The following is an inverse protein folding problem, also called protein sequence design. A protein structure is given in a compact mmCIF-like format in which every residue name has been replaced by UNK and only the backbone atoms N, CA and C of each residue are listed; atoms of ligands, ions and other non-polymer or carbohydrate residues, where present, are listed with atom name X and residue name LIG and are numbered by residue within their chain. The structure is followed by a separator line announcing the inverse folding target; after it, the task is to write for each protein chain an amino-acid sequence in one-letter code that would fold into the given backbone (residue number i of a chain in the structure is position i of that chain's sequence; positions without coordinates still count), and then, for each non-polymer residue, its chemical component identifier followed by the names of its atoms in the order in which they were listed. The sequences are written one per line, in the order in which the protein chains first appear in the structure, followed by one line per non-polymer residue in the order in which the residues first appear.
data_IF_241968004983
#
_entry.id   IF_241968004983
#
_cell.length_a   1.000
_cell.length_b   1.000
_cell.length_c   1.000
_cell.angle_alpha   90.00
_cell.angle_beta   90.00
_cell.angle_gamma   90.00
#
_symmetry.space_group_name_H-M   'P 1'
#
loop_
_entity.id
_entity.type
_entity.pdbx_description
1 polymer ?
#
# COMPACT_ATOMS: atom_id res chain seq x y z
N UNK A 1 20.44 -47.34 11.93
CA UNK A 1 21.40 -48.39 12.25
C UNK A 1 22.37 -47.68 10.39
N UNK A 2 22.66 -46.68 10.03
CA UNK A 2 23.70 -46.61 9.31
C UNK A 2 23.97 -47.45 7.48
N UNK A 3 23.86 -46.74 6.72
CA UNK A 3 24.60 -45.53 6.20
C UNK A 3 24.29 -44.69 4.75
N UNK A 4 24.15 -43.85 3.97
CA UNK A 4 25.40 -43.14 2.95
C UNK A 4 24.49 -41.88 2.86
N UNK A 5 25.08 -41.11 2.71
CA UNK A 5 24.87 -40.02 2.07
C UNK A 5 26.05 -39.49 1.19
N UNK A 6 25.89 -39.18 0.21
CA UNK A 6 26.74 -38.75 -1.09
C UNK A 6 27.19 -37.17 -1.46
N UNK A 7 28.11 -36.89 -0.64
CA UNK A 7 28.31 -35.13 -0.88
C UNK A 7 28.55 -34.84 -1.93
N UNK A 8 28.27 -33.67 -3.17
CA UNK A 8 29.05 -33.57 -3.83
C UNK A 8 28.55 -31.95 -3.77
N UNK A 9 30.10 -31.31 -3.53
CA UNK A 9 30.88 -29.81 -3.72
C UNK A 9 30.58 -29.72 -5.30
N UNK A 10 30.63 -28.10 -5.53
CA UNK A 10 30.96 -27.78 -6.57
C UNK A 10 31.16 -25.91 -5.94
N UNK A 11 32.24 -25.95 -7.09
CA UNK A 11 33.03 -24.98 -6.64
C UNK A 11 33.33 -23.33 -7.22
N UNK A 12 33.25 -23.18 -5.90
CA UNK A 12 32.89 -21.24 -6.43
C UNK A 12 34.04 -20.84 -7.11
N UNK A 13 34.04 -19.89 -8.79
CA UNK A 13 35.02 -18.71 -8.99
C UNK A 13 34.71 -17.59 -8.68
N UNK A 14 36.31 -16.96 -8.13
CA UNK A 14 35.72 -15.26 -7.97
C UNK A 14 36.12 -14.90 -9.18
N UNK A 15 35.48 -13.85 -9.77
CA UNK A 15 35.97 -13.00 -10.68
C UNK A 15 35.76 -11.60 -10.31
N UNK A 16 36.90 -10.64 -9.15
CA UNK A 16 37.43 -9.43 -9.92
C UNK A 16 36.33 -8.66 -10.15
N UNK A 17 36.41 -7.24 -9.72
CA UNK A 17 35.48 -5.64 -10.02
C UNK A 17 36.54 -5.06 -10.87
N UNK A 18 35.57 -4.10 -11.24
CA UNK A 18 36.21 -2.73 -12.15
C UNK A 18 35.19 -1.27 -11.54
N UNK A 19 36.21 -0.96 -11.18
CA UNK A 19 35.63 0.54 -10.73
C UNK A 19 35.63 1.38 -11.94
N UNK A 20 34.64 2.31 -11.67
CA UNK A 20 34.07 3.20 -12.73
C UNK A 20 34.56 4.71 -12.34
N UNK A 21 35.29 5.50 -13.20
CA UNK A 21 35.59 6.74 -13.18
C UNK A 21 34.36 7.78 -13.16
N UNK A 22 34.59 8.66 -12.16
CA UNK A 22 33.42 9.92 -12.68
C UNK A 22 34.52 10.79 -13.66
N UNK A 23 33.38 11.45 -14.76
CA UNK A 23 34.10 12.66 -15.48
C UNK A 23 34.09 13.99 -14.38
N UNK A 24 34.74 14.94 -14.86
CA UNK A 24 34.86 15.94 -14.24
C UNK A 24 34.18 16.80 -15.27
N UNK A 25 32.88 17.97 -14.95
CA UNK A 25 32.87 18.72 -16.55
C UNK A 25 33.51 20.33 -16.06
N UNK A 26 34.51 20.59 -17.03
CA UNK A 26 35.05 22.03 -16.99
C UNK A 26 33.57 22.88 -18.07
N UNK A 27 33.90 24.18 -16.62
CA UNK A 27 32.96 25.35 -16.97
C UNK A 27 34.35 26.16 -17.51
N UNK A 28 34.06 26.70 -19.30
CA UNK A 28 34.60 27.73 -19.51
C UNK A 28 33.76 29.26 -19.60
N UNK A 29 34.01 30.30 -19.33
CA UNK A 29 33.36 31.15 -19.23
C UNK A 29 34.28 32.08 -20.63
N UNK A 30 33.12 32.96 -20.99
CA UNK A 30 33.61 33.91 -22.29
C UNK A 30 32.94 35.42 -21.88
N UNK A 31 33.93 36.14 -21.50
CA UNK A 31 34.21 37.56 -21.34
C UNK A 31 33.85 37.91 -22.82
N UNK A 32 32.54 38.82 -23.21
CA UNK A 32 32.96 39.97 -24.15
C UNK A 32 32.80 41.14 -23.98
N UNK A 33 33.48 41.94 -24.23
CA UNK A 33 34.23 43.22 -23.94
C UNK A 33 32.92 44.34 -25.10
N UNK A 34 32.63 45.67 -24.30
CA UNK A 34 32.23 47.03 -24.64
C UNK A 34 33.00 47.70 -25.53
N UNK A 35 32.40 48.31 -27.24
CA UNK A 35 33.41 48.89 -27.80
C UNK A 35 32.02 49.48 -28.28
N UNK A 36 31.71 50.99 -28.34
CA UNK A 36 30.68 52.02 -28.49
C UNK A 36 31.52 52.15 -29.74
N UNK A 37 30.20 52.78 -30.96
CA UNK A 37 30.35 53.49 -31.94
C UNK A 37 28.85 54.37 -32.31
N UNK A 38 28.77 55.78 -32.17
CA UNK A 38 27.86 56.72 -32.41
C UNK A 38 27.59 57.08 -33.80
N UNK A 39 26.42 56.75 -34.11
CA UNK A 39 25.68 57.95 -34.79
C UNK A 39 24.46 57.80 -34.87
N UNK A 40 23.35 59.22 -35.02
CA UNK A 40 22.02 59.25 -35.08
C UNK A 40 21.39 59.17 -36.32
N UNK A 41 20.03 58.66 -36.39
CA UNK A 41 19.16 58.70 -37.50
C UNK A 41 17.76 58.78 -36.74
N UNK A 42 16.62 59.60 -37.33
CA UNK A 42 15.44 60.00 -37.23
C UNK A 42 14.75 58.69 -37.29
N UNK A 43 13.73 57.98 -36.68
CA UNK A 43 12.70 57.08 -37.19
C UNK A 43 11.29 57.08 -36.15
N UNK A 44 10.75 58.17 -36.91
CA UNK A 44 8.72 57.44 -36.16
C UNK A 44 8.79 56.86 -34.57
N UNK A 45 8.41 57.58 -33.56
CA UNK A 45 7.58 57.17 -32.48
C UNK A 45 6.79 56.17 -32.55
N UNK A 46 6.69 55.19 -33.42
CA UNK A 46 5.50 54.27 -32.74
C UNK A 46 5.91 53.52 -31.13
N UNK A 47 4.76 53.86 -30.33
CA UNK A 47 5.03 53.27 -29.11
C UNK A 47 4.54 52.03 -29.09
N UNK A 48 5.64 51.22 -28.79
CA UNK A 48 5.47 49.90 -28.16
C UNK A 48 5.16 50.12 -27.01
N UNK A 49 3.79 49.40 -27.00
CA UNK A 49 3.03 49.16 -25.62
C UNK A 49 4.00 47.80 -25.17
N UNK A 50 5.12 48.14 -24.47
CA UNK A 50 5.35 47.14 -23.38
C UNK A 50 4.67 45.91 -22.50
N UNK A 51 4.34 45.16 -23.72
CA UNK A 51 3.28 44.12 -23.16
C UNK A 51 4.09 43.56 -21.82
N UNK A 52 4.21 43.49 -20.93
CA UNK A 52 4.35 42.93 -19.25
C UNK A 52 4.10 41.62 -19.83
N UNK A 53 5.46 40.38 -19.82
CA UNK A 53 4.95 39.13 -20.03
C UNK A 53 4.03 38.95 -18.64
N UNK A 54 2.94 38.52 -19.61
CA UNK A 54 1.73 37.24 -18.51
C UNK A 54 3.22 36.58 -17.78
N UNK A 55 3.08 36.47 -16.66
CA UNK A 55 3.41 35.52 -15.76
C UNK A 55 2.68 34.05 -15.95
N UNK A 56 3.00 33.30 -17.10
CA UNK A 56 1.96 32.06 -16.98
C UNK A 56 2.18 31.01 -15.65
N UNK A 57 1.39 31.42 -14.42
CA UNK A 57 1.37 30.81 -13.10
C UNK A 57 2.05 29.34 -13.57
N UNK A 58 3.19 28.95 -13.15
CA UNK A 58 3.44 27.56 -13.64
C UNK A 58 3.32 26.27 -12.95
N UNK A 59 2.43 25.48 -13.61
CA UNK A 59 1.95 24.92 -13.23
C UNK A 59 2.30 24.22 -12.06
N UNK A 60 1.08 23.92 -10.82
CA UNK A 60 1.13 23.47 -9.80
C UNK A 60 1.92 22.21 -9.84
N UNK A 61 2.69 22.06 -9.01
CA UNK A 61 4.00 21.28 -8.91
C UNK A 61 3.08 20.05 -8.22
N UNK A 62 3.43 18.73 -9.42
CA UNK A 62 2.78 17.60 -8.80
C UNK A 62 3.66 16.18 -8.60
N UNK A 63 3.19 15.49 -8.34
CA UNK A 63 3.61 13.89 -7.76
C UNK A 63 2.84 12.79 -8.22
N UNK A 64 3.41 11.66 -8.10
CA UNK A 64 2.30 10.27 -8.59
C UNK A 64 2.94 10.01 -6.77
N UNK A 65 1.64 8.77 -6.75
CA UNK A 65 1.45 8.98 -5.17
C UNK A 65 0.40 7.65 -5.50
N UNK A 66 0.80 6.43 -4.48
CA UNK A 66 -0.13 5.53 -4.47
C UNK A 66 -1.39 5.53 -3.64
N UNK A 67 -2.49 5.23 -4.81
CA UNK A 67 -3.72 5.58 -4.19
C UNK A 67 -4.41 4.19 -3.56
N UNK A 68 -4.05 3.01 -3.99
CA UNK A 68 -4.51 1.73 -3.77
C UNK A 68 -3.13 1.18 -4.06
N UNK A 69 -2.65 -0.20 -2.94
CA UNK A 69 -1.93 -1.18 -3.12
C UNK A 69 -2.16 -2.28 -2.52
N UNK A 70 -1.81 -3.63 -2.82
CA UNK A 70 -1.97 -4.50 -2.15
C UNK A 70 -0.69 -5.53 -2.17
N UNK A 71 -0.16 -6.08 -0.80
CA UNK A 71 1.50 -6.56 -1.27
C UNK A 71 1.43 -7.95 -1.69
N UNK A 72 1.71 -8.32 -2.95
CA UNK A 72 1.56 -9.85 -3.28
C UNK A 72 2.29 -11.00 -2.29
N UNK A 73 1.51 -12.14 -2.57
CA UNK A 73 1.64 -13.31 -1.47
C UNK A 73 2.03 -14.33 -3.08
N UNK A 74 2.53 -15.16 -2.41
CA UNK A 74 2.98 -16.40 -3.74
C UNK A 74 1.84 -17.44 -3.20
N UNK A 75 0.94 -17.06 -4.49
CA UNK A 75 -0.59 -18.00 -4.56
C UNK A 75 -0.38 -19.03 -5.51
N UNK A 76 0.53 -20.23 -5.09
CA UNK A 76 0.99 -21.05 -6.46
C UNK A 76 0.76 -21.38 -7.38
N UNK A 77 1.68 -22.29 -8.66
CA UNK A 77 1.33 -21.52 -9.99
C UNK A 77 0.56 -21.56 -10.31
N UNK A 78 -0.27 -20.41 -10.69
CA UNK A 78 -2.06 -20.38 -11.03
C UNK A 78 -1.86 -19.89 -13.05
N UNK A 79 -3.07 -20.41 -13.55
CA UNK A 79 -3.00 -20.14 -14.94
C UNK A 79 -4.55 -19.48 -15.25
N UNK A 80 -4.18 -17.86 -16.14
CA UNK A 80 -5.13 -17.59 -17.32
C UNK A 80 -4.70 -18.19 -18.40
N UNK A 81 -5.68 -18.42 -19.21
CA UNK A 81 -5.70 -19.19 -20.64
C UNK A 81 -6.89 -17.81 -21.72
N UNK A 82 -6.43 -17.38 -22.16
CA UNK A 82 -7.09 -16.25 -23.12
C UNK A 82 -8.52 -16.13 -21.81
N UNK A 83 -7.94 -15.56 -20.57
CA UNK A 83 -8.78 -14.62 -19.79
C UNK A 83 -8.83 -13.26 -19.73
N UNK A 84 -10.24 -12.71 -19.16
CA UNK A 84 -10.02 -11.58 -19.13
C UNK A 84 -10.50 -10.98 -17.53
N UNK A 85 -9.53 -10.52 -16.74
CA UNK A 85 -9.45 -10.17 -15.36
C UNK A 85 -10.47 -8.54 -14.94
N UNK A 86 -11.30 -8.54 -14.19
CA UNK A 86 -11.77 -6.87 -13.70
C UNK A 86 -11.38 -6.62 -12.43
N UNK A 87 -10.53 -5.73 -11.81
CA UNK A 87 -10.38 -5.49 -10.74
C UNK A 87 -11.04 -4.36 -9.99
N UNK A 88 -11.82 -4.35 -9.57
CA UNK A 88 -12.76 -3.42 -8.99
C UNK A 88 -11.56 -2.78 -7.83
N UNK A 89 -10.81 -2.03 -7.23
CA UNK A 89 -10.50 -1.26 -6.31
C UNK A 89 -10.93 0.31 -5.55
N UNK A 90 -10.55 0.39 -4.32
CA UNK A 90 -11.46 1.37 -4.11
C UNK A 90 -9.51 2.91 -3.64
N UNK A 91 -9.80 3.90 -4.57
CA UNK A 91 -8.68 5.04 -4.63
C UNK A 91 -9.09 5.74 -2.99
N UNK A 92 -7.92 5.93 -2.39
CA UNK A 92 -7.91 6.73 -1.50
C UNK A 92 -7.61 8.01 -1.81
N UNK A 93 -6.66 8.70 -2.89
CA UNK A 93 -6.40 9.73 -3.44
C UNK A 93 -7.23 10.19 -4.42
N UNK A 94 -7.67 10.68 -5.37
CA UNK A 94 -8.01 11.35 -6.63
C UNK A 94 -7.04 12.25 -7.49
N UNK A 95 -7.01 11.89 -8.72
CA UNK A 95 -5.99 12.89 -9.28
C UNK A 95 -6.20 13.20 -11.18
N UNK A 96 -5.34 13.23 -11.68
CA UNK A 96 -5.38 14.05 -13.24
C UNK A 96 -4.84 13.04 -13.98
N UNK A 97 -3.78 11.91 -13.47
CA UNK A 97 -3.41 10.59 -14.25
C UNK A 97 -3.42 9.44 -13.79
N UNK A 98 -3.08 8.36 -13.77
CA UNK A 98 -3.33 7.13 -13.45
C UNK A 98 -2.15 5.95 -14.10
N UNK A 99 -1.32 5.59 -13.16
CA UNK A 99 -0.78 4.10 -13.65
C UNK A 99 -0.56 3.00 -12.86
N UNK A 100 -0.49 1.80 -13.33
CA UNK A 100 -0.62 0.51 -12.90
C UNK A 100 0.30 0.15 -12.80
N UNK A 101 0.45 -0.81 -11.47
CA UNK A 101 1.59 -2.18 -11.38
C UNK A 101 1.50 -3.32 -11.55
N UNK A 102 1.72 -3.92 -12.13
CA UNK A 102 1.79 -5.56 -12.69
C UNK A 102 3.05 -6.03 -11.87
N UNK A 103 2.73 -7.37 -11.08
CA UNK A 103 3.45 -8.07 -10.65
C UNK A 103 3.69 -9.39 -11.18
N UNK A 104 4.97 -9.76 -10.90
CA UNK A 104 5.46 -11.36 -11.59
C UNK A 104 6.45 -11.56 -10.27
N UNK A 105 6.52 -11.13 -9.20
CA UNK A 105 7.59 -11.47 -8.16
C UNK A 105 7.92 -12.91 -7.68
N UNK A 106 6.78 -13.75 -7.42
CA UNK A 106 6.72 -14.94 -7.49
C UNK A 106 6.99 -16.03 -9.02
N UNK A 107 6.30 -15.36 -9.62
CA UNK A 107 6.36 -16.14 -10.99
C UNK A 107 7.84 -16.72 -11.78
N UNK A 108 7.66 -17.68 -12.31
CA UNK A 108 8.78 -18.55 -13.00
C UNK A 108 9.25 -18.20 -14.34
N UNK A 109 7.99 -17.92 -14.99
CA UNK A 109 8.33 -17.24 -16.42
C UNK A 109 7.64 -15.91 -17.22
N UNK A 110 8.37 -15.30 -17.96
CA UNK A 110 7.37 -14.35 -18.19
C UNK A 110 5.88 -13.95 -18.20
N UNK A 111 5.38 -12.89 -17.62
CA UNK A 111 3.97 -12.90 -17.69
C UNK A 111 3.37 -11.83 -18.61
N UNK A 112 2.81 -12.29 -19.57
CA UNK A 112 2.19 -11.40 -20.70
C UNK A 112 0.60 -10.97 -20.22
N UNK A 113 0.57 -9.41 -20.44
CA UNK A 113 -0.30 -9.07 -20.24
C UNK A 113 -1.05 -8.55 -21.42
N UNK A 114 -2.06 -9.23 -22.88
CA UNK A 114 -1.79 -8.63 -23.87
C UNK A 114 -2.32 -7.60 -23.94
N UNK A 115 -3.35 -6.84 -23.21
CA UNK A 115 -4.04 -5.23 -22.93
C UNK A 115 -4.09 -5.18 -21.07
N UNK A 116 -4.45 -4.02 -21.51
CA UNK A 116 -4.58 -3.12 -20.03
C UNK A 116 -5.62 -1.87 -20.16
N UNK A 117 -6.87 -2.12 -19.14
CA UNK A 117 -7.35 -0.60 -19.36
C UNK A 117 -7.60 -0.57 -18.01
N UNK A 118 -8.03 0.87 -17.65
CA UNK A 118 -8.50 1.58 -16.62
C UNK A 118 -9.95 2.37 -17.07
N UNK A 119 -10.92 1.98 -15.92
CA UNK A 119 -12.33 2.57 -16.34
C UNK A 119 -12.92 3.55 -14.80
N UNK A 120 -13.25 4.58 -14.83
CA UNK A 120 -14.19 4.39 -13.87
C UNK A 120 -15.83 3.53 -13.38
N UNK A 121 -15.93 3.01 -12.69
CA UNK A 121 -17.51 2.30 -12.29
C UNK A 121 -18.70 2.96 -13.21
N UNK A 122 -19.79 2.23 -14.09
CA UNK A 122 -21.17 2.95 -14.01
C UNK A 122 -21.81 3.41 -13.21
N UNK A 123 -21.85 4.33 -12.34
CA UNK A 123 -22.72 4.33 -10.96
C UNK A 123 -24.31 4.60 -11.63
N UNK A 124 -24.92 4.55 -12.93
CA UNK A 124 -25.94 4.65 -13.66
C UNK A 124 -26.74 3.01 -13.58
N UNK A 125 -25.79 2.37 -12.90
CA UNK A 125 -26.24 1.09 -13.08
C UNK A 125 -25.45 -0.29 -11.82
N UNK A 126 -25.89 0.55 -10.43
CA UNK A 126 -25.09 -0.08 -9.52
C UNK A 126 -25.41 -1.36 -9.47
N UNK A 127 -26.27 -2.10 -9.61
CA UNK A 127 -26.52 -3.07 -9.56
C UNK A 127 -25.58 -4.31 -10.29
N UNK A 128 -24.78 -3.72 -11.37
CA UNK A 128 -23.63 -4.81 -11.87
C UNK A 128 -22.84 -4.23 -11.60
N UNK A 129 -21.91 -5.27 -10.57
CA UNK A 129 -20.49 -4.84 -10.17
C UNK A 129 -19.51 -4.62 -11.12
N UNK A 130 -19.86 -4.94 -11.77
CA UNK A 130 -18.35 -5.13 -13.32
C UNK A 130 -18.52 -3.84 -14.27
N UNK A 131 -19.66 -3.55 -14.30
CA UNK A 131 -20.37 -2.07 -15.25
C UNK A 131 -19.08 -1.08 -15.21
N UNK A 132 -18.60 -0.97 -16.16
CA UNK A 132 -17.90 0.82 -16.46
C UNK A 132 -18.48 2.02 -17.29
N UNK A 133 -18.14 2.64 -17.24
CA UNK A 133 -18.56 4.40 -17.67
C UNK A 133 -17.39 4.24 -19.26
N UNK A 134 -18.03 3.89 -20.03
CA UNK A 134 -17.02 3.46 -20.98
C UNK A 134 -16.95 4.84 -21.56
N UNK A 135 -16.85 6.09 -21.42
CA UNK A 135 -16.56 7.34 -21.91
C UNK A 135 -15.41 7.65 -20.93
N UNK A 136 -15.26 6.82 -20.01
CA UNK A 136 -14.17 7.23 -19.25
C UNK A 136 -12.73 5.88 -19.54
N UNK A 137 -13.14 4.66 -20.29
CA UNK A 137 -12.63 3.82 -20.90
C UNK A 137 -11.02 4.47 -21.13
N UNK A 138 -9.87 4.00 -20.87
CA UNK A 138 -8.40 4.14 -21.22
C UNK A 138 -7.88 3.02 -21.49
N UNK A 139 -6.97 2.65 -22.67
CA UNK A 139 -6.01 1.97 -22.35
C UNK A 139 -4.76 2.52 -22.22
N UNK A 140 -4.38 1.38 -21.17
CA UNK A 140 -3.00 1.43 -20.56
C UNK A 140 -1.77 1.29 -21.49
N UNK A 141 -0.92 1.69 -21.22
CA UNK A 141 0.28 1.29 -22.07
C UNK A 141 1.36 1.08 -21.52
N UNK A 142 2.37 0.70 -21.57
CA UNK A 142 3.79 0.04 -20.75
C UNK A 142 4.88 0.30 -21.75
N UNK A 143 6.18 0.56 -21.43
CA UNK A 143 7.49 0.75 -22.22
C UNK A 143 7.58 2.11 -23.31
N UNK A 144 6.91 3.14 -22.63
CA UNK A 144 6.78 4.19 -24.14
C UNK A 144 5.60 3.99 -25.15
N UNK A 145 4.54 3.43 -24.81
CA UNK A 145 3.36 3.29 -25.38
C UNK A 145 2.91 1.99 -26.38
N UNK A 146 3.49 0.81 -25.72
CA UNK A 146 3.39 -0.85 -26.09
C UNK A 146 2.30 -0.87 -25.53
N UNK A 147 1.05 -1.47 -25.85
CA UNK A 147 -0.53 -2.28 -25.74
C UNK A 147 -0.10 -2.83 -24.42
N UNK A 148 1.02 -3.70 -24.89
CA UNK A 148 0.67 -4.70 -23.92
C UNK A 148 1.88 -5.26 -22.72
N UNK A 149 1.99 -6.03 -21.95
CA UNK A 149 3.16 -5.59 -20.76
C UNK A 149 3.90 -7.44 -21.24
N UNK A 150 5.35 -7.51 -20.84
CA UNK A 150 5.66 -8.54 -20.65
C UNK A 150 6.70 -7.82 -18.99
N UNK A 151 6.04 -9.10 -18.02
CA UNK A 151 6.45 -8.39 -16.79
C UNK A 151 7.60 -10.08 -16.58
N UNK A 152 8.70 -9.77 -16.26
CA UNK A 152 9.94 -10.57 -16.25
C UNK A 152 9.66 -11.46 -14.90
N UNK A 153 10.11 -13.05 -14.67
CA UNK A 153 10.14 -13.34 -13.59
C UNK A 153 11.09 -12.82 -12.59
N UNK A 154 10.40 -12.58 -11.03
CA UNK A 154 11.16 -11.79 -10.22
C UNK A 154 10.98 -10.01 -9.81
N UNK A 155 9.81 -9.54 -10.92
CA UNK A 155 10.28 -7.95 -11.45
C UNK A 155 8.84 -7.65 -11.16
N UNK A 156 8.75 -6.26 -11.39
CA UNK A 156 7.50 -5.42 -10.76
C UNK A 156 7.39 -4.70 -12.56
N UNK A 157 6.20 -4.93 -12.95
CA UNK A 157 6.28 -3.35 -14.36
C UNK A 157 5.42 -2.57 -14.13
N UNK A 158 5.87 -0.92 -14.10
CA UNK A 158 4.92 0.24 -14.05
C UNK A 158 4.68 0.58 -15.41
N UNK A 159 3.18 1.22 -15.24
CA UNK A 159 2.59 1.66 -16.81
C UNK A 159 3.15 3.09 -16.77
N UNK A 160 2.98 3.35 -18.67
CA UNK A 160 3.09 5.08 -18.90
C UNK A 160 1.92 4.97 -18.03
N UNK A 161 1.97 6.96 -17.94
CA UNK A 161 0.53 7.60 -17.25
C UNK A 161 -0.42 7.71 -18.67
N UNK A 162 -1.52 7.29 -17.99
CA UNK A 162 -2.82 7.39 -18.78
C UNK A 162 -3.55 9.25 -18.02
N UNK A 163 -3.85 9.72 -18.70
CA UNK A 163 -4.41 11.27 -18.38
C UNK A 163 -5.83 10.76 -18.21
N UNK A 164 -5.83 11.03 -17.16
CA UNK A 164 -7.48 9.89 -16.54
C UNK A 164 -8.03 10.92 -15.44
N UNK A 165 -9.22 11.77 -14.92
CA UNK A 165 -9.86 12.24 -14.42
C UNK A 165 -9.82 11.01 -13.40
N UNK A 166 -9.50 11.10 -11.75
CA UNK A 166 -9.89 9.92 -11.09
C UNK A 166 -10.49 10.65 -9.69
N UNK A 167 -11.60 10.41 -9.46
CA UNK A 167 -12.01 11.22 -8.23
C UNK A 167 -11.69 10.48 -6.94
N UNK A 168 -11.34 11.35 -6.01
CA UNK A 168 -11.31 10.87 -4.56
C UNK A 168 -12.11 9.66 -3.56
N UNK A 169 -11.73 8.64 -2.87
CA UNK A 169 -12.46 7.87 -2.52
C UNK A 169 -13.95 7.31 -3.61
N UNK A 170 -13.17 7.20 -4.08
CA UNK A 170 -14.03 6.39 -5.72
C UNK A 170 -13.23 4.76 -5.90
N UNK A 171 -13.86 3.89 -6.74
CA UNK A 171 -13.69 3.10 -7.55
C UNK A 171 -13.03 3.40 -8.64
N UNK A 172 -11.94 2.55 -9.20
CA UNK A 172 -11.42 2.04 -10.23
C UNK A 172 -11.42 1.13 -10.65
N UNK A 173 -11.53 0.81 -12.08
CA UNK A 173 -11.66 -0.81 -12.55
C UNK A 173 -10.23 -1.01 -13.65
N UNK A 174 -9.86 -1.70 -13.21
CA UNK A 174 -8.78 -2.36 -14.13
C UNK A 174 -8.92 -3.49 -14.56
N UNK A 175 -8.84 -3.66 -15.66
CA UNK A 175 -9.33 -4.89 -16.77
C UNK A 175 -8.04 -4.69 -17.80
N UNK A 176 -7.79 -6.80 -17.13
CA UNK A 176 -6.43 -7.53 -18.02
C UNK A 176 -6.59 -7.92 -18.92
N UNK A 177 -6.20 -8.53 -20.08
CA UNK A 177 -6.42 -9.59 -20.99
C UNK A 177 -5.54 -10.49 -20.79
N UNK A 178 -5.52 -11.31 -20.98
CA UNK A 178 -4.40 -12.66 -21.16
C UNK A 178 -4.37 -13.23 -22.27
N UNK A 179 -3.56 -13.38 -23.24
CA UNK A 179 -3.60 -13.75 -24.59
C UNK A 179 -3.07 -15.13 -25.08
N UNK A 180 -4.09 -16.43 -24.78
CA UNK A 180 -3.19 -18.05 -24.65
C UNK A 180 -3.01 -18.14 -23.09
N UNK A 181 -2.01 -19.04 -22.59
CA UNK A 181 -1.49 -19.40 -21.29
C UNK A 181 -0.86 -18.13 -21.05
N UNK A 182 -0.63 -17.68 -19.60
CA UNK A 182 -0.21 -16.89 -18.82
C UNK A 182 -0.08 -17.13 -17.53
N UNK A 183 0.84 -18.00 -17.09
CA UNK A 183 0.88 -18.40 -15.51
C UNK A 183 1.97 -16.84 -15.23
N UNK A 184 0.98 -17.05 -13.60
CA UNK A 184 1.21 -16.41 -12.59
C UNK A 184 1.54 -17.31 -10.99
N UNK A 185 2.02 -16.44 -9.77
CA UNK A 185 2.02 -16.28 -8.62
C UNK A 185 1.91 -15.31 -8.00
N UNK A 186 1.56 -14.41 -8.44
CA UNK A 186 1.64 -12.94 -7.58
C UNK A 186 -0.20 -12.95 -7.30
N UNK A 187 -0.31 -13.01 -5.73
CA UNK A 187 -2.28 -12.66 -5.67
C UNK A 187 -2.32 -12.13 -3.99
N UNK A 188 -3.22 -11.51 -3.40
CA UNK A 188 -3.21 -11.07 -2.65
C UNK A 188 -5.08 -11.25 -2.48
N UNK A 189 -5.42 -13.10 -1.80
CA UNK A 189 -6.35 -12.84 -1.57
C UNK A 189 -6.64 -13.83 -0.03
N UNK A 190 -7.70 -13.04 0.89
CA UNK A 190 -7.89 -13.67 2.37
C UNK A 190 -9.59 -13.60 2.04
N UNK A 191 -10.00 -15.17 2.55
CA UNK A 191 -11.56 -15.01 2.77
C UNK A 191 -12.16 -14.16 3.99
N UNK A 192 -11.46 -13.43 5.06
CA UNK A 192 -11.91 -12.59 5.49
C UNK A 192 -11.34 -11.37 6.01
N UNK A 193 -10.56 -11.11 5.10
CA UNK A 193 -10.36 -9.81 4.94
C UNK A 193 -11.00 -8.80 3.43
N UNK A 194 -11.86 -7.59 4.24
CA UNK A 194 -12.25 -7.56 2.83
C UNK A 194 -11.33 -6.44 1.93
N UNK A 195 -11.28 -7.46 0.71
CA UNK A 195 -9.87 -6.87 -0.63
C UNK A 195 -10.97 -6.55 -1.60
N UNK A 196 -10.02 -5.88 -3.06
CA UNK A 196 -10.57 -5.49 -4.26
C UNK A 196 -11.75 -7.00 -4.74
N UNK A 197 -12.38 -6.30 -5.21
CA UNK A 197 -13.30 -7.45 -5.96
C UNK A 197 -13.06 -7.62 -7.64
N UNK A 198 -12.26 -8.79 -7.61
CA UNK A 198 -12.15 -9.13 -8.86
C UNK A 198 -12.79 -10.51 -9.90
N UNK A 199 -13.71 -9.95 -10.92
CA UNK A 199 -13.78 -10.88 -11.75
C UNK A 199 -13.37 -11.23 -13.09
N UNK A 200 -13.63 -12.34 -12.82
CA UNK A 200 -12.58 -13.40 -13.95
C UNK A 200 -13.69 -13.91 -15.36
N UNK A 201 -13.54 -13.39 -17.02
CA UNK A 201 -14.36 -14.29 -18.16
C UNK A 201 -13.15 -15.10 -18.76
N UNK A 202 -14.16 -16.32 -18.87
CA UNK A 202 -12.80 -17.67 -19.19
C UNK A 202 -13.03 -17.39 -20.62
N UNK A 203 -11.91 -17.35 -21.48
CA UNK A 203 -11.60 -17.66 -22.63
C UNK A 203 -11.93 -16.95 -23.42
N UNK A 204 -12.45 -15.64 -23.00
CA UNK A 204 -13.12 -14.58 -24.10
C UNK A 204 -12.21 -13.09 -23.68
N UNK A 205 -11.59 -12.49 -25.08
CA UNK A 205 -11.11 -11.31 -24.86
C UNK A 205 -12.43 -9.91 -24.80
N UNK A 206 -12.93 -10.00 -23.40
CA UNK A 206 -13.63 -8.53 -22.99
C UNK A 206 -13.20 -7.29 -22.26
N UNK A 207 -11.98 -7.04 -22.65
CA UNK A 207 -11.29 -6.31 -21.95
C UNK A 207 -12.24 -4.77 -22.02
N UNK A 208 -12.74 -4.56 -23.25
CA UNK A 208 -13.69 -2.96 -23.83
C UNK A 208 -15.18 -3.52 -23.27
N UNK A 209 -15.34 -4.64 -22.54
CA UNK A 209 -16.97 -4.35 -22.93
C UNK A 209 -17.46 -3.52 -21.06
N UNK A 210 -18.49 -2.58 -21.59
CA UNK A 210 -19.15 -1.98 -20.97
C UNK A 210 -19.80 -2.79 -19.47
N UNK A 211 -20.00 -3.81 -19.55
CA UNK A 211 -20.36 -4.91 -18.73
C UNK A 211 -20.40 -6.40 -18.86
N UNK A 212 -20.40 -7.52 -17.87
CA UNK A 212 -19.87 -8.42 -17.81
C UNK A 212 -21.28 -9.21 -17.62
N UNK A 213 -22.36 -8.72 -17.30
CA UNK A 213 -23.56 -8.96 -16.92
C UNK A 213 -24.21 -10.16 -17.83
N UNK A 214 -23.67 -9.80 -19.50
CA UNK A 214 -24.34 -10.74 -20.05
C UNK A 214 -23.61 -12.16 -20.43
N UNK A 215 -22.68 -12.73 -19.86
CA UNK A 215 -21.14 -13.43 -19.79
C UNK A 215 -21.58 -14.09 -18.45
N UNK A 216 -20.78 -15.49 -18.59
CA UNK A 216 -20.27 -15.91 -17.56
C UNK A 216 -18.79 -15.52 -16.41
N UNK A 217 -19.20 -15.35 -15.38
CA UNK A 217 -17.90 -14.59 -14.74
C UNK A 217 -17.71 -15.38 -13.50
N UNK A 218 -16.37 -15.42 -13.07
CA UNK A 218 -16.34 -15.81 -11.52
C UNK A 218 -15.95 -14.63 -10.93
N UNK A 219 -16.04 -14.61 -9.65
CA UNK A 219 -16.16 -13.48 -8.44
C UNK A 219 -15.06 -14.17 -7.65
N UNK A 220 -13.79 -13.08 -7.24
CA UNK A 220 -13.05 -13.48 -6.30
C UNK A 220 -12.69 -12.07 -5.59
N UNK A 221 -12.20 -12.28 -4.13
CA UNK A 221 -12.01 -11.69 -2.95
C UNK A 221 -10.69 -11.42 -2.97
N UNK A 222 -10.22 -10.46 -3.74
CA UNK A 222 -8.32 -10.22 -4.18
C UNK A 222 -7.86 -9.85 -5.27
N UNK A 223 -6.70 -10.02 -5.88
CA UNK A 223 -6.49 -8.99 -6.64
C UNK A 223 -5.38 -10.30 -7.24
N UNK A 224 -5.24 -10.49 -8.39
CA UNK A 224 -3.66 -11.30 -9.08
C UNK A 224 -3.07 -10.44 -9.56
N UNK A 225 -2.00 -10.32 -9.64
CA UNK A 225 -0.99 -9.39 -10.74
C UNK A 225 -0.99 -8.18 -10.56
N UNK A 226 -1.74 -7.46 -9.93
CA UNK A 226 -1.66 -6.42 -10.00
C UNK A 226 -1.50 -5.61 -8.69
N UNK A 227 -0.29 -4.77 -8.46
CA UNK A 227 0.55 -4.50 -6.88
C UNK A 227 0.31 -3.20 -6.85
N UNK A 228 0.06 -2.45 -7.37
CA UNK A 228 -0.14 -1.24 -7.42
C UNK A 228 -1.02 -0.67 -7.77
N UNK A 229 -1.65 0.74 -7.96
CA UNK A 229 -2.27 2.07 -8.49
C UNK A 229 -1.45 3.15 -8.26
N UNK A 230 -0.97 3.91 -8.98
CA UNK A 230 -0.87 4.88 -8.80
C UNK A 230 -1.42 6.24 -9.35
N UNK A 231 -2.05 7.62 -8.32
CA UNK A 231 -2.72 8.76 -9.73
C UNK A 231 -1.80 10.27 -8.85
N UNK A 232 -2.12 11.15 -10.20
CA UNK A 232 -1.10 12.22 -9.90
C UNK A 232 -1.84 12.76 -9.16
N UNK A 233 -1.17 13.72 -8.34
CA UNK A 233 -1.53 14.67 -7.20
C UNK A 233 -1.07 15.65 -6.89
N UNK A 234 -1.39 16.78 -6.57
CA UNK A 234 -0.41 17.67 -6.14
C UNK A 234 0.65 17.69 -5.24
N UNK A 235 2.20 18.07 -5.43
CA UNK A 235 2.93 17.75 -5.10
C UNK A 235 3.15 17.73 -3.13
N UNK A 236 1.79 18.21 -2.82
CA UNK A 236 1.95 18.91 -0.92
C UNK A 236 1.10 16.74 -0.14
N UNK A 237 0.32 16.47 -1.43
CA UNK A 237 -0.08 15.06 -0.87
C UNK A 237 0.79 14.65 -0.26
N UNK A 238 0.35 13.92 0.60
CA UNK A 238 1.17 13.08 1.55
C UNK A 238 0.88 11.53 1.04
N UNK A 239 2.20 10.46 1.56
CA UNK A 239 1.92 9.19 0.54
C UNK A 239 1.99 8.83 1.92
N UNK A 240 1.09 7.97 1.92
CA UNK A 240 1.11 6.66 3.36
C UNK A 240 1.34 5.43 3.20
N UNK A 241 2.06 4.73 3.59
CA UNK A 241 1.99 3.31 3.16
C UNK A 241 2.11 2.75 4.63
N UNK A 242 1.01 2.31 4.81
CA UNK A 242 0.78 1.13 6.02
C UNK A 242 1.40 -0.43 6.03
N UNK A 243 2.78 -0.36 6.31
CA UNK A 243 3.31 -1.55 6.67
C UNK A 243 3.04 -2.88 7.66
N UNK A 244 2.12 -3.88 8.01
CA UNK A 244 2.16 -4.21 9.32
C UNK A 244 1.76 -5.94 8.54
N UNK A 245 0.49 -6.99 9.42
CA UNK A 245 0.26 -7.90 9.47
C UNK A 245 -1.17 -7.73 9.33
N UNK A 246 -2.06 -9.05 9.47
CA UNK A 246 -3.79 -9.43 9.26
C UNK A 246 -4.64 -7.49 10.06
N UNK A 247 -4.46 -7.36 11.09
CA UNK A 247 -4.60 -5.98 11.71
C UNK A 247 -4.60 -4.66 10.38
N UNK A 248 -3.76 -4.42 9.97
CA UNK A 248 -3.73 -3.62 8.81
C UNK A 248 -4.08 -3.78 7.38
N UNK A 249 -3.70 -5.74 7.17
CA UNK A 249 -4.50 -5.98 6.00
C UNK A 249 -6.49 -5.74 5.88
N UNK A 250 -6.73 -5.56 7.01
CA UNK A 250 -8.21 -5.31 7.61
C UNK A 250 -8.91 -7.03 7.98
N UNK A 251 -8.58 -7.85 8.50
CA UNK A 251 -9.00 -9.19 8.87
C UNK A 251 -10.08 -8.51 9.68
N UNK A 252 -11.37 -9.10 9.60
CA UNK A 252 -12.55 -8.57 10.56
C UNK A 252 -13.25 -7.64 10.09
N UNK A 253 -12.50 -6.45 9.44
CA UNK A 253 -13.66 -5.51 8.42
C UNK A 253 -14.77 -6.27 7.53
N UNK A 254 -15.83 -5.62 7.60
CA UNK A 254 -16.63 -5.52 6.40
C UNK A 254 -16.70 -4.55 5.34
N UNK A 255 -15.89 -4.67 4.17
CA UNK A 255 -16.03 -3.35 3.34
C UNK A 255 -14.51 -2.99 3.11
N UNK A 256 -14.18 -2.90 2.08
CA UNK A 256 -12.78 -2.39 1.51
C UNK A 256 -12.44 -1.13 1.79
N UNK A 257 -13.44 -0.04 2.68
CA UNK A 257 -13.74 1.34 3.16
C UNK A 257 -13.26 0.81 4.40
N UNK A 258 -13.23 0.07 5.01
CA UNK A 258 -12.92 -0.26 6.40
C UNK A 258 -11.47 -0.52 7.39
N UNK A 259 -10.74 -0.77 6.74
CA UNK A 259 -9.47 -1.26 7.39
C UNK A 259 -8.89 0.34 7.81
N UNK A 260 -8.34 -0.22 8.58
CA UNK A 260 -8.08 1.15 9.31
C UNK A 260 -7.02 2.12 8.61
N UNK A 261 -6.27 1.61 7.44
CA UNK A 261 -5.80 2.74 6.77
C UNK A 261 -6.65 3.42 5.75
N UNK A 262 -7.96 2.96 5.47
CA UNK A 262 -8.62 3.52 4.16
C UNK A 262 -10.07 4.33 5.58
N UNK A 263 -10.17 3.85 6.88
CA UNK A 263 -10.74 4.82 7.08
C UNK A 263 -9.93 6.13 7.37
N UNK A 264 -8.46 6.27 7.93
CA UNK A 264 -7.56 7.28 7.58
C UNK A 264 -7.94 8.06 6.41
N UNK A 265 -7.74 7.65 4.84
CA UNK A 265 -7.80 7.67 3.87
C UNK A 265 -9.36 8.93 3.92
N UNK A 266 -10.36 8.08 4.43
CA UNK A 266 -11.91 8.61 4.53
C UNK A 266 -11.88 10.26 5.09
N UNK A 267 -11.28 10.09 6.11
CA UNK A 267 -11.17 11.47 7.35
C UNK A 267 -10.36 12.25 6.21
N UNK A 268 -9.25 12.13 6.52
CA UNK A 268 -8.71 13.27 5.88
C UNK A 268 -9.12 13.46 4.50
N UNK A 269 -9.15 12.90 3.48
CA UNK A 269 -9.63 13.01 2.23
C UNK A 269 -10.72 13.79 2.21
N UNK A 270 -11.83 13.87 3.09
CA UNK A 270 -13.19 14.07 3.35
C UNK A 270 -13.40 15.65 3.75
N UNK A 271 -12.00 15.92 4.40
CA UNK A 271 -11.15 17.40 5.20
C UNK A 271 -10.71 18.20 3.56
N UNK A 272 -9.89 18.96 4.67
CA UNK A 272 -9.11 19.85 4.15
C UNK A 272 -7.57 19.18 3.75
N UNK A 273 -7.10 18.05 4.08
CA UNK A 273 -6.19 17.21 3.73
C UNK A 273 -6.41 16.53 2.90
N UNK A 274 -4.96 16.14 2.35
CA UNK A 274 -4.87 15.44 0.99
C UNK A 274 -3.88 14.08 1.11
N UNK A 275 -3.99 12.76 1.05
CA UNK A 275 -3.36 11.58 1.50
C UNK A 275 -3.82 10.48 0.44
N UNK A 276 -2.77 10.01 -0.23
CA UNK A 276 -2.92 8.39 -1.05
C UNK A 276 -2.16 7.73 0.41
N UNK A 277 -3.08 6.79 0.42
CA UNK A 277 -2.53 5.76 0.97
C UNK A 277 -2.32 4.07 0.12
N UNK A 278 -1.26 3.58 0.41
CA UNK A 278 -1.15 1.97 0.31
C UNK A 278 -1.43 1.23 1.48
N UNK A 279 -1.90 -0.10 1.21
CA UNK A 279 -2.07 -0.73 2.55
C UNK A 279 -1.00 -1.84 2.00
N UNK A 280 -0.09 -1.91 2.82
CA UNK A 280 1.17 -3.50 2.08
C UNK A 280 0.68 -4.54 3.59
N UNK A 281 -0.02 -4.09 4.34
CA UNK A 281 -1.07 -5.34 5.17
C UNK A 281 -0.92 -6.57 4.47
N UNK A 282 -0.66 -7.41 5.25
CA UNK A 282 -0.67 -8.77 5.15
C UNK A 282 -1.07 -9.83 5.84
N UNK A 283 -2.09 -10.77 6.02
CA UNK A 283 -2.37 -11.70 6.96
C UNK A 283 -1.68 -12.63 7.11
N UNK A 284 -0.60 -12.26 8.54
CA UNK A 284 -0.49 -13.66 9.75
C UNK A 284 1.27 -13.01 9.18
N UNK A 285 1.70 -12.08 8.67
CA UNK A 285 2.90 -11.49 8.32
C UNK A 285 3.65 -10.96 9.68
N UNK A 286 5.15 -11.45 9.79
CA UNK A 286 5.65 -11.52 10.47
C UNK A 286 7.20 -10.55 10.33
N UNK A 287 7.60 -10.04 11.40
CA UNK A 287 9.25 -9.53 11.39
C UNK A 287 10.59 -10.32 10.50
N UNK A 288 9.71 -11.40 11.30
CA UNK A 288 11.25 -13.04 10.80
C UNK A 288 10.19 -13.11 10.26
N UNK A 289 11.35 -14.68 9.09
CA UNK A 289 10.71 -15.70 8.47
C UNK A 289 9.66 -16.92 9.19
N UNK A 290 8.47 -16.16 9.07
CA UNK A 290 7.82 -17.81 10.06
C UNK A 290 7.44 -18.16 9.02
N UNK A 291 7.76 -19.55 8.95
CA UNK A 291 7.52 -20.84 8.20
C UNK A 291 6.10 -21.40 8.95
N UNK A 292 5.65 -20.78 10.26
CA UNK A 292 4.45 -21.74 10.98
C UNK A 292 3.62 -21.95 10.82
N UNK A 293 2.76 -21.38 9.89
CA UNK A 293 1.21 -21.97 9.16
C UNK A 293 1.75 -22.38 7.74
N UNK A 294 3.27 -22.79 7.19
CA UNK A 294 3.72 -23.31 6.06
C UNK A 294 3.84 -22.59 4.81
N UNK A 295 4.81 -22.92 3.27
CA UNK A 295 5.21 -21.42 2.90
C UNK A 295 4.09 -20.99 2.41
N UNK A 296 4.19 -19.84 2.08
CA UNK A 296 3.42 -18.88 1.73
C UNK A 296 2.17 -18.78 1.84
N UNK A 297 2.23 -19.08 3.18
CA UNK A 297 0.82 -18.52 3.96
C UNK A 297 0.47 -17.22 4.61
N UNK A 298 2.07 -16.61 4.88
CA UNK A 298 1.93 -15.54 5.32
C UNK A 298 3.10 -14.81 5.02
N UNK A 299 3.17 -14.27 4.01
CA UNK A 299 3.75 -13.77 2.69
C UNK A 299 5.59 -13.66 2.92
N UNK A 300 6.49 -13.06 2.23
CA UNK A 300 7.84 -12.90 2.68
C UNK A 300 7.79 -11.99 4.25
N UNK A 301 8.88 -12.24 4.98
CA UNK A 301 8.70 -11.81 6.22
C UNK A 301 8.92 -10.03 5.80
N UNK A 302 8.70 -8.98 6.68
CA UNK A 302 8.30 -7.45 6.52
C UNK A 302 9.79 -7.35 6.57
N UNK A 303 10.68 -7.67 6.97
CA UNK A 303 11.99 -6.74 7.01
C UNK A 303 12.63 -6.97 4.97
N UNK A 304 12.05 -8.29 4.81
CA UNK A 304 12.93 -8.77 3.21
C UNK A 304 12.13 -8.24 1.88
N UNK A 305 10.60 -7.80 2.50
CA UNK A 305 9.80 -7.07 1.82
C UNK A 305 9.56 -5.66 1.48
N UNK A 306 10.63 -4.95 2.70
CA UNK A 306 10.39 -3.51 2.72
C UNK A 306 10.97 -2.72 1.80
N UNK A 307 11.75 -2.95 1.25
CA UNK A 307 12.10 -2.22 -0.33
C UNK A 307 11.08 -2.32 -1.35
N UNK A 308 10.95 -3.58 -1.34
CA UNK A 308 9.69 -3.47 -2.10
C UNK A 308 8.24 -2.97 -1.96
N UNK A 309 7.70 -3.29 -1.10
CA UNK A 309 6.30 -2.90 -0.56
C UNK A 309 6.09 -1.42 -0.02
N UNK A 310 7.26 -0.59 0.64
CA UNK A 310 7.36 0.56 1.16
C UNK A 310 8.54 1.54 0.27
N UNK A 311 9.45 1.36 0.01
CA UNK A 311 10.87 2.07 -0.38
C UNK A 311 9.96 2.51 -1.94
N UNK A 312 10.08 1.41 -2.64
CA UNK A 312 9.72 1.51 -3.78
C UNK A 312 8.24 2.19 -4.41
N UNK A 313 7.46 2.38 -3.24
CA UNK A 313 6.21 3.43 -3.84
C UNK A 313 6.50 4.98 -3.33
N UNK A 314 7.77 5.52 -2.96
CA UNK A 314 8.09 5.92 -2.88
C UNK A 314 7.29 7.41 -1.36
N UNK A 315 6.67 6.89 -0.56
CA UNK A 315 6.24 7.04 0.63
C UNK A 315 6.70 8.65 0.98
N UNK A 316 6.10 9.43 1.54
CA UNK A 316 6.15 10.52 2.52
C UNK A 316 6.29 9.90 4.11
N UNK A 317 5.44 9.16 4.31
CA UNK A 317 5.12 8.57 5.46
C UNK A 317 5.16 7.13 5.64
N UNK A 318 5.66 6.42 6.57
CA UNK A 318 5.41 4.82 6.73
C UNK A 318 4.79 5.02 8.45
N UNK A 319 3.72 3.90 8.37
CA UNK A 319 2.83 3.32 9.64
C UNK A 319 3.47 2.00 9.45
N UNK A 320 4.54 1.92 10.73
CA UNK A 320 4.60 0.45 11.69
C UNK A 320 3.75 0.17 12.61
N UNK A 321 2.64 -1.39 12.37
CA UNK A 321 1.97 -1.78 13.22
C UNK A 321 2.52 -3.41 13.31
N UNK A 322 3.15 -3.99 14.07
CA UNK A 322 4.10 -5.51 13.65
C UNK A 322 4.21 -5.78 15.00
N UNK A 323 4.58 -7.16 15.07
CA UNK A 323 4.75 -7.95 16.14
C UNK A 323 4.27 -8.67 16.64
N UNK A 324 3.08 -8.63 16.75
CA UNK A 324 2.26 -9.31 17.63
C UNK A 324 2.16 -10.95 17.47
N UNK A 325 2.58 -11.21 15.51
CA UNK A 325 2.70 -12.73 15.28
C UNK A 325 3.97 -12.89 15.52
N UNK A 326 4.70 -12.79 16.05
CA UNK A 326 6.26 -12.58 16.35
C UNK A 326 6.27 -13.34 17.84
N UNK A 327 5.58 -12.93 18.39
CA UNK A 327 5.22 -13.12 20.11
C UNK A 327 5.34 -14.76 20.57
N UNK A 328 5.85 -14.75 21.12
CA UNK A 328 6.65 -16.59 21.58
C UNK A 328 7.57 -17.33 20.76
N UNK A 329 7.68 -16.88 19.97
CA UNK A 329 8.85 -16.83 19.07
C UNK A 329 10.22 -16.53 18.75
N UNK A 330 9.76 -14.93 19.17
CA UNK A 330 11.23 -13.81 19.26
C UNK A 330 10.85 -13.05 20.42
N UNK A 331 12.09 -12.77 21.01
CA UNK A 331 11.85 -11.54 22.58
C UNK A 331 11.35 -10.28 21.92
N UNK A 332 10.96 -9.32 22.39
CA UNK A 332 10.45 -7.88 21.91
C UNK A 332 12.29 -7.29 21.38
N UNK A 333 13.11 -7.19 22.36
CA UNK A 333 14.62 -7.15 21.73
C UNK A 333 14.82 -7.57 20.30
N UNK A 334 14.89 -8.94 19.96
CA UNK A 334 14.84 -9.20 18.76
C UNK A 334 14.04 -8.74 17.40
N UNK A 335 12.49 -7.98 18.25
CA UNK A 335 11.51 -7.55 17.21
C UNK A 335 12.42 -6.01 16.94
N UNK A 336 12.36 -5.48 18.13
CA UNK A 336 13.04 -3.84 18.11
C UNK A 336 13.99 -3.96 17.68
N UNK A 337 15.11 -4.74 17.40
CA UNK A 337 16.07 -4.77 16.52
C UNK A 337 16.08 -4.82 14.65
N UNK A 338 14.83 -5.39 14.63
CA UNK A 338 14.36 -5.31 13.21
C UNK A 338 13.44 -3.75 12.90
N UNK A 339 12.69 -3.33 13.95
CA UNK A 339 12.28 -1.94 13.82
C UNK A 339 13.21 -0.92 13.37
N UNK A 340 14.32 -0.82 14.54
CA UNK A 340 15.65 0.01 14.10
C UNK A 340 16.03 0.29 12.73
N UNK A 341 16.11 -1.19 12.14
CA UNK A 341 16.80 -1.43 10.63
C UNK A 341 15.69 -0.80 9.41
N UNK A 342 14.15 -0.96 10.24
CA UNK A 342 13.10 -0.26 8.89
C UNK A 342 13.03 1.40 9.12
N UNK A 343 13.12 1.26 10.46
CA UNK A 343 12.88 3.10 10.75
C UNK A 343 14.95 3.59 9.96
N UNK A 344 15.46 3.13 10.33
CA UNK A 344 16.83 4.06 9.97
C UNK A 344 17.07 3.63 8.32
N UNK A 345 16.30 2.81 7.12
CA UNK A 345 16.27 2.91 6.16
C UNK A 345 15.59 3.91 5.60
N UNK A 346 13.99 4.18 6.24
CA UNK A 346 13.31 5.05 5.73
C UNK A 346 13.92 6.64 6.30
N UNK A 347 14.39 6.75 7.16
CA UNK A 347 15.17 8.23 7.92
C UNK A 347 15.99 8.35 6.52
N UNK A 348 17.18 7.43 6.00
CA UNK A 348 18.03 7.68 5.22
C UNK A 348 17.70 7.94 3.75
N UNK A 349 16.40 8.28 3.81
CA UNK A 349 15.36 8.51 2.78
C UNK A 349 14.33 9.81 2.94
N UNK A 350 14.97 9.90 4.22
CA UNK A 350 13.82 11.61 4.58
C UNK A 350 12.43 11.46 4.72
N UNK A 351 11.99 10.11 5.02
CA UNK A 351 10.75 9.64 4.95
C UNK A 351 10.24 9.33 6.71
N UNK A 352 8.97 9.92 6.99
CA UNK A 352 8.65 10.09 8.38
C UNK A 352 8.03 8.77 8.65
N UNK A 353 8.47 8.10 10.13
CA UNK A 353 8.08 6.75 10.43
C UNK A 353 6.80 7.08 11.83
N UNK A 354 6.20 6.36 11.28
CA UNK A 354 4.91 6.37 12.55
C UNK A 354 4.66 4.75 13.43
N UNK A 355 4.98 5.13 14.75
CA UNK A 355 5.20 3.49 15.78
C UNK A 355 3.53 3.14 16.50
N UNK A 356 3.13 2.19 15.31
CA UNK A 356 1.90 1.57 15.85
C UNK A 356 1.61 0.89 17.01
N UNK A 357 1.68 1.25 18.18
CA UNK A 357 1.48 0.55 19.71
C UNK A 357 0.68 -0.82 19.28
N UNK A 358 1.17 -1.73 19.73
CA UNK A 358 0.60 -3.61 19.76
C UNK A 358 -0.85 -3.61 20.47
N UNK A 359 -2.01 -3.94 19.23
CA UNK A 359 -3.21 -3.89 20.19
C UNK A 359 -2.80 -5.10 21.66
N UNK A 360 -4.05 -4.57 22.00
CA UNK A 360 -4.36 -6.05 22.90
C UNK A 360 -4.11 -7.43 22.79
N UNK A 361 -3.36 -8.41 22.99
CA UNK A 361 -3.42 -9.80 23.14
C UNK A 361 -4.36 -10.72 24.21
N UNK A 362 -4.80 -10.37 25.17
CA UNK A 362 -5.29 -10.86 26.40
C UNK A 362 -6.51 -11.66 26.03
N UNK A 363 -6.87 -12.76 26.63
CA UNK A 363 -8.20 -13.53 26.43
C UNK A 363 -9.37 -12.14 27.14
N UNK A 364 -10.74 -11.95 25.95
CA UNK A 364 -11.75 -10.93 26.01
C UNK A 364 -12.89 -11.67 26.96
N UNK A 365 -13.82 -10.60 26.99
CA UNK A 365 -15.25 -10.93 27.46
C UNK A 365 -16.20 -11.16 26.03
N UNK A 366 -16.48 -12.20 25.40
CA UNK A 366 -17.44 -12.63 24.15
C UNK A 366 -18.70 -11.51 24.36
N UNK A 367 -19.32 -11.65 23.28
CA UNK A 367 -20.56 -10.28 23.16
C UNK A 367 -21.51 -11.16 24.05
N UNK A 368 -21.53 -12.52 24.59
CA UNK A 368 -22.32 -13.41 25.17
C UNK A 368 -21.91 -13.49 26.84
N UNK A 369 -21.34 -12.65 26.89
CA UNK A 369 -20.83 -12.35 28.60
C UNK A 369 -19.59 -13.38 28.76
N UNK A 370 -19.06 -14.55 27.93
CA UNK A 370 -17.99 -15.73 28.27
C UNK A 370 -17.10 -15.22 27.76
N UNK A 371 -15.27 -15.49 28.72
CA UNK A 371 -14.54 -15.79 28.29
C UNK A 371 -14.37 -16.64 26.78
N UNK A 372 -13.15 -15.66 25.91
CA UNK A 372 -12.74 -15.79 24.92
C UNK A 372 -11.43 -15.91 24.86
N UNK A 373 -10.86 -17.29 24.42
CA UNK A 373 -9.32 -17.15 24.10
C UNK A 373 -8.81 -16.81 22.85
N UNK A 374 -8.01 -15.92 22.90
CA UNK A 374 -7.44 -15.03 21.86
C UNK A 374 -6.44 -16.08 20.87
N UNK A 375 -6.04 -17.26 22.12
CA UNK A 375 -4.72 -17.81 21.50
C UNK A 375 -3.64 -17.10 21.05
N UNK A 376 -3.10 -16.02 21.53
CA UNK A 376 -2.25 -15.63 21.44
C UNK A 376 -1.59 -14.67 23.01
N UNK A 377 -2.37 -15.12 24.05
CA UNK A 377 -1.95 -14.55 25.73
C UNK A 377 -1.41 -15.68 26.23
N UNK A 378 -0.20 -15.17 26.61
CA UNK A 378 0.44 -16.11 27.83
C UNK A 378 1.07 -15.01 28.55
N UNK A 379 1.39 -15.39 29.68
CA UNK A 379 1.78 -14.54 30.50
C UNK A 379 3.67 -13.59 29.77
N UNK A 380 4.17 -14.60 29.17
CA UNK A 380 5.42 -14.40 28.76
C UNK A 380 5.11 -13.35 27.53
N UNK A 381 4.30 -13.90 26.46
CA UNK A 381 3.91 -13.20 25.26
C UNK A 381 3.12 -11.77 26.20
N UNK A 382 2.82 -10.99 26.77
CA UNK A 382 1.81 -10.30 27.64
C UNK A 382 3.25 -9.65 27.93
N UNK A 383 4.14 -10.32 28.44
CA UNK A 383 5.46 -9.13 29.43
C UNK A 383 6.15 -8.73 28.28
N UNK A 384 6.69 -9.33 26.62
CA UNK A 384 6.89 -9.54 25.27
C UNK A 384 6.51 -8.05 24.43
N UNK A 385 5.11 -8.04 24.86
CA UNK A 385 4.45 -7.26 24.24
C UNK A 385 4.34 -5.94 24.99
N UNK A 386 4.51 -5.51 26.62
CA UNK A 386 4.40 -4.58 26.92
C UNK A 386 5.48 -3.97 26.65
N UNK A 387 7.22 -5.08 26.67
CA UNK A 387 8.23 -4.02 26.75
C UNK A 387 8.41 -4.16 25.41
N UNK A 388 7.83 -4.41 24.26
CA UNK A 388 7.84 -3.85 22.97
C UNK A 388 6.65 -2.50 23.01
N UNK A 389 5.63 -2.32 23.32
CA UNK A 389 5.19 -1.16 23.56
C UNK A 389 5.65 -0.25 24.08
N UNK A 390 6.20 0.03 25.26
CA UNK A 390 7.17 0.71 26.11
C UNK A 390 8.26 1.54 25.63
N UNK A 391 8.90 0.25 24.83
CA UNK A 391 10.13 1.22 23.45
C UNK A 391 8.97 2.11 22.73
N UNK A 392 8.30 1.17 21.65
CA UNK A 392 7.63 2.22 20.66
C UNK A 392 6.69 3.65 21.37
N UNK A 393 6.03 3.49 22.67
CA UNK A 393 6.02 5.17 22.70
C UNK A 393 7.06 5.48 23.57
N UNK A 394 8.39 5.28 23.53
CA UNK A 394 9.67 6.34 24.34
C UNK A 394 10.07 6.95 22.91
N UNK A 395 10.36 7.88 23.68
CA UNK A 395 10.49 9.31 22.72
C UNK A 395 12.05 9.21 22.03
N UNK A 396 11.92 9.38 20.76
CA UNK A 396 13.18 9.37 20.03
C UNK A 396 13.90 8.62 19.19
N UNK A 397 12.43 7.42 18.87
CA UNK A 397 12.80 6.23 18.20
C UNK A 397 11.84 6.89 16.59
N UNK A 398 10.15 7.34 16.70
CA UNK A 398 9.53 7.57 15.69
C UNK A 398 9.39 9.21 15.68
N UNK A 399 8.89 9.52 14.09
CA UNK A 399 8.48 10.87 14.21
C UNK A 399 7.09 11.04 14.55
N UNK A 400 6.27 10.31 15.06
CA UNK A 400 5.13 10.14 15.84
C UNK A 400 4.92 8.66 16.50
N UNK A 401 4.03 8.52 17.54
CA UNK A 401 3.48 7.12 17.74
C UNK A 401 1.71 7.49 17.78
N UNK A 402 1.12 6.11 17.60
CA UNK A 402 -0.19 6.18 16.85
C UNK A 402 -0.75 4.75 18.09
N UNK A 403 -1.30 5.41 19.27
CA UNK A 403 -1.53 4.40 20.45
C UNK A 403 -3.15 3.71 19.62
N UNK A 404 -2.46 2.48 18.95
CA UNK A 404 -3.47 1.81 18.15
C UNK A 404 -4.30 0.86 19.65
N UNK A 405 -3.03 0.50 20.54
CA UNK A 405 -3.46 -0.33 22.03
C UNK A 405 -4.33 0.42 22.91
N UNK A 406 -4.48 2.00 23.25
CA UNK A 406 -5.73 2.29 23.71
C UNK A 406 -6.71 2.69 23.78
N UNK A 407 -6.97 2.89 22.51
CA UNK A 407 -8.00 3.25 21.41
C UNK A 407 -9.12 1.63 21.32
N UNK A 408 -8.41 0.73 21.24
CA UNK A 408 -9.08 -0.64 21.26
C UNK A 408 -9.45 -1.59 22.43
N UNK A 409 -8.40 -1.12 23.51
CA UNK A 409 -7.92 -1.97 24.77
C UNK A 409 -9.49 -1.90 25.22
N UNK A 410 -9.95 -2.78 26.39
CA UNK A 410 -10.70 -2.68 27.49
C UNK A 410 -10.05 -2.45 28.70
N UNK A 411 -9.66 -1.43 29.46
CA UNK A 411 -9.12 -1.08 30.77
C UNK A 411 -9.76 -1.86 31.85
N UNK A 412 -10.83 -2.50 32.05
CA UNK A 412 -11.28 -3.24 32.78
C UNK A 412 -11.11 -4.68 32.81
N UNK A 413 -10.36 -5.28 32.11
CA UNK A 413 -9.95 -6.44 31.80
C UNK A 413 -8.34 -6.72 32.04
N UNK A 414 -7.88 -7.08 32.95
CA UNK A 414 -6.76 -7.84 33.06
C UNK A 414 -6.03 -9.55 33.11
N UNK A 415 -5.47 -9.90 32.03
CA UNK A 415 -4.29 -9.02 31.25
C UNK A 415 -5.32 -7.81 29.92
N UNK A 416 -4.78 -7.09 29.37
CA UNK A 416 -5.19 -6.32 28.74
C UNK A 416 -6.32 -6.75 27.78
N UNK A 417 -7.18 -6.82 27.35
CA UNK A 417 -7.90 -7.01 25.64
C UNK A 417 -8.84 -6.44 24.93
N UNK A 418 -9.09 -6.82 24.01
CA UNK A 418 -9.88 -5.86 23.07
C UNK A 418 -10.94 -5.61 23.69
N UNK A 419 -11.59 -4.57 23.72
CA UNK A 419 -13.18 -3.79 24.08
C UNK A 419 -14.08 -4.93 23.49
N UNK A 420 -14.89 -5.12 24.10
CA UNK A 420 -16.44 -6.50 23.59
C UNK A 420 -17.00 -5.05 22.28
N UNK A 421 -17.11 -4.13 22.32
CA UNK A 421 -18.15 -3.37 21.07
C UNK A 421 -16.46 -3.38 19.94
N UNK A 422 -15.84 -3.67 19.84
CA UNK A 422 -14.79 -3.27 18.37
C UNK A 422 -13.86 -4.91 18.19
N UNK A 423 -13.87 -6.28 18.83
CA UNK A 423 -13.73 -7.31 18.70
C UNK A 423 -14.24 -7.93 17.05
N UNK A 424 -13.70 -8.75 16.63
CA UNK A 424 -14.29 -9.72 15.44
C UNK A 424 -14.89 -10.61 16.15
N UNK A 425 -16.02 -11.49 16.30
CA UNK A 425 -16.36 -11.94 17.15
C UNK A 425 -15.86 -13.51 16.39
N UNK A 426 -15.47 -14.11 15.29
CA UNK A 426 -14.46 -14.79 14.67
C UNK A 426 -13.25 -14.85 14.66
N UNK A 427 -12.59 -14.00 15.17
CA UNK A 427 -11.45 -13.71 15.57
C UNK A 427 -11.27 -12.77 16.28
N UNK A 428 -11.10 -13.11 17.98
CA UNK A 428 -10.70 -12.22 18.85
C UNK A 428 -9.78 -11.37 19.09
N UNK A 429 -8.56 -11.16 18.19
CA UNK A 429 -7.52 -10.42 18.36
C UNK A 429 -7.52 -9.49 17.19
N UNK A 430 -8.47 -9.94 16.37
CA UNK A 430 -8.72 -8.42 14.98
C UNK A 430 -9.83 -7.89 15.59
N UNK A 431 -10.12 -6.51 14.88
CA UNK A 431 -11.02 -5.49 14.68
C UNK A 431 -12.24 -5.22 13.71
N UNK A 432 -13.41 -5.20 14.61
CA UNK A 432 -14.79 -5.14 13.64
C UNK A 432 -14.69 -3.33 12.77
N UNK A 433 -15.32 -3.25 12.27
CA UNK A 433 -15.40 -1.90 11.91
C UNK A 433 -15.40 -0.96 12.71
N UNK A 434 -15.71 -1.24 14.00
CA UNK A 434 -16.28 -0.17 14.98
C UNK A 434 -14.89 0.25 15.43
N UNK A 435 -13.76 -1.04 15.97
CA UNK A 435 -12.61 -0.72 15.93
C UNK A 435 -11.65 -0.36 15.21
N UNK A 436 -12.17 -0.70 13.72
CA UNK A 436 -10.86 0.04 13.11
C UNK A 436 -11.35 0.95 12.34
N UNK A 437 -12.63 2.02 12.86
CA UNK A 437 -12.94 2.85 12.89
C UNK A 437 -12.45 3.98 14.04
N UNK A 438 -11.57 3.25 15.39
CA UNK A 438 -11.05 4.02 16.37
C UNK A 438 -10.03 4.22 15.61
N UNK A 439 -9.40 3.14 15.07
CA UNK A 439 -7.97 2.74 14.87
C UNK A 439 -7.93 3.50 13.56
N UNK A 440 -8.41 4.01 12.57
CA UNK A 440 -8.16 5.11 11.54
C UNK A 440 -8.16 6.26 12.10
N UNK A 441 -8.84 7.09 12.73
CA UNK A 441 -9.39 8.08 13.77
C UNK A 441 -7.72 8.71 14.23
N UNK A 442 -7.43 7.60 15.13
CA UNK A 442 -6.28 8.04 15.37
C UNK A 442 -4.97 8.48 15.12
N UNK A 443 -4.93 7.61 13.86
CA UNK A 443 -4.02 7.42 12.86
C UNK A 443 -4.36 8.65 12.36
N UNK A 444 -5.33 9.00 11.53
CA UNK A 444 -5.30 10.76 11.17
C UNK A 444 -5.15 11.78 12.23
N UNK A 445 -5.33 11.47 13.39
CA UNK A 445 -4.94 12.94 14.45
C UNK A 445 -4.11 12.64 14.62
N UNK A 446 -3.08 11.73 14.65
CA UNK A 446 -1.45 12.01 14.89
C UNK A 446 -0.91 12.52 14.14
N UNK A 447 -1.02 11.68 12.41
CA UNK A 447 -0.48 12.24 11.31
C UNK A 447 -0.80 13.50 11.07
N UNK A 448 -2.43 13.84 10.81
CA UNK A 448 -2.41 15.45 10.51
C UNK A 448 -2.54 16.60 11.91
N UNK A 449 -2.35 16.03 13.05
CA UNK A 449 -2.22 16.94 14.20
C UNK A 449 -4.03 17.36 14.32
N UNK A 450 -4.91 16.75 14.17
CA UNK A 450 -6.47 16.30 14.89
C UNK A 450 -6.91 15.79 16.06
N UNK A 451 -7.74 16.75 16.29
CA UNK A 451 -8.54 15.67 17.41
C UNK A 451 -9.84 15.72 17.17
N UNK A 452 -9.85 14.57 16.11
CA UNK A 452 -11.68 14.14 15.61
C UNK A 452 -11.79 12.76 16.98
N UNK A 453 -12.83 12.32 16.70
CA UNK A 453 -13.48 11.47 17.62
C UNK A 453 -14.28 10.81 16.45
N UNK A 454 -14.24 9.14 17.02
CA UNK A 454 -14.69 8.45 15.75
C UNK A 454 -15.95 8.24 16.24
N UNK A 455 -17.22 7.79 15.42
CA UNK A 455 -18.33 8.05 15.57
C UNK A 455 -19.04 6.94 16.88
N UNK A 456 -18.45 5.88 17.02
CA UNK A 456 -18.45 4.81 18.40
C UNK A 456 -17.37 4.53 18.81
N UNK A 457 -16.35 4.95 19.88
CA UNK A 457 -15.48 4.77 21.07
C UNK A 457 -15.53 3.18 21.18
N UNK A 458 -14.57 2.79 21.42
CA UNK A 458 -14.73 1.38 21.80
C UNK A 458 -14.61 1.17 23.78
N UNK A 459 -13.99 1.84 24.20
CA UNK A 459 -14.92 2.49 25.63
C UNK A 459 -14.59 3.48 25.92
N UNK A 460 -14.57 3.82 27.42
CA UNK A 460 -15.08 5.28 27.58
C UNK A 460 -13.71 6.14 27.75
N UNK A 461 -12.37 5.98 27.46
CA UNK A 461 -11.56 6.54 27.67
C UNK A 461 -11.65 7.89 26.65
N UNK A 462 -11.26 8.77 26.94
CA UNK A 462 -10.92 10.01 26.49
C UNK A 462 -10.14 9.65 25.23
N UNK A 463 -10.41 10.58 23.89
CA UNK A 463 -10.20 10.17 23.03
C UNK A 463 -9.34 11.62 22.24
N UNK A 464 -8.51 11.67 21.79
CA UNK A 464 -7.25 10.50 21.84
C UNK A 464 -6.53 10.41 23.03
N UNK A 465 -6.49 9.06 22.92
CA UNK A 465 -5.60 9.06 24.41
C UNK A 465 -4.51 10.03 25.31
N UNK A 466 -4.18 10.70 26.02
CA UNK A 466 -3.50 11.10 26.10
C UNK A 466 -2.01 10.64 26.05
N UNK A 467 -0.91 11.29 25.09
CA UNK A 467 0.37 10.62 25.20
C UNK A 467 1.15 10.93 26.08
#
# INVERSE_FOLDING_TARGET
MLHSIAKHRRKSLLRQGRSWLIPAVLISGLLSACGGGSDPQSGSASALAQQSPQSTAAAPATRWATTWEAAMLQNGLQNFDSDTTRTRIHTSAGGTGVRIRLSNIFGTQMMVVDSANVALPNTSNANDPTAIDTTSLHQVTFNNGETFAEVPPGEELLSDPVPMNVPKLSDLMVTMHFNGLAQYADGHSDSVTPLAGLYVVRGQNVATSASFSNLSFETFNGTFSLSEVEVQVPAQTRVVIAMSESITDGRGAVGIEHPWPAVMASLANAGSDTVAVGNAGIGGNSLFNSTAAGPGCCGVDLLDRFQRDVLSRNPTDIVILAGDNDLGGHSADDIIARYQILIEQAHAQHIKVYGGVNTPIGDIVGTNGQPVSTGFYTPANEAERQQLNAWIQAAGHYDGVIDFSAVVGNPSITPLGIATACYDPESPIHMNNQGYAAMGTVAYDVIFGKTVQPAAPCNSLPFPPAI
#
